data_IF_861874200536
#
_entry.id   IF_861874200536
#
_cell.length_a   1.000
_cell.length_b   1.000
_cell.length_c   1.000
_cell.angle_alpha   90.00
_cell.angle_beta   90.00
_cell.angle_gamma   90.00
#
_symmetry.space_group_name_H-M   'P 1'
#
loop_
_entity.id
_entity.type
_entity.pdbx_description
1 polymer ?
#
# COMPACT_ATOMS: atom_id res chain seq x y z
N UNK A 1 21.14 -7.43 18.38
CA UNK A 1 20.49 -7.91 17.01
C UNK A 1 20.24 -6.81 16.23
N UNK A 2 18.92 -6.05 16.49
CA UNK A 2 19.17 -4.57 15.92
C UNK A 2 20.62 -3.84 15.38
N UNK A 3 21.05 -3.50 16.37
CA UNK A 3 22.29 -2.56 15.95
C UNK A 3 23.04 -2.98 15.00
N UNK A 4 23.16 -4.44 14.60
CA UNK A 4 23.49 -4.68 13.27
C UNK A 4 23.52 -4.90 12.45
N UNK A 5 21.80 -4.23 11.69
CA UNK A 5 21.16 -4.25 10.58
C UNK A 5 21.32 -2.54 10.62
N UNK A 6 21.07 -1.86 11.47
CA UNK A 6 21.19 -0.19 11.07
C UNK A 6 22.83 -0.19 10.70
N UNK A 7 23.35 -0.64 10.80
CA UNK A 7 25.03 -0.60 10.70
C UNK A 7 24.74 -1.04 8.97
N UNK A 8 24.10 -2.31 8.85
CA UNK A 8 24.72 -2.17 7.10
C UNK A 8 24.08 -1.86 6.32
N UNK A 9 22.83 -0.99 6.59
CA UNK A 9 21.96 -0.01 5.72
C UNK A 9 22.60 1.26 5.57
N UNK A 10 22.92 1.84 6.61
CA UNK A 10 24.02 3.33 6.35
C UNK A 10 25.21 2.99 5.51
N UNK A 11 25.93 1.53 6.00
CA UNK A 11 26.76 1.58 5.17
C UNK A 11 27.04 1.15 3.28
N UNK A 12 25.81 0.31 3.46
CA UNK A 12 25.11 0.34 1.83
C UNK A 12 24.84 1.47 1.26
N UNK A 13 24.24 2.52 2.00
CA UNK A 13 23.78 4.07 1.27
C UNK A 13 24.82 4.85 1.16
N UNK A 14 26.54 4.35 2.26
CA UNK A 14 27.61 5.53 2.03
C UNK A 14 27.80 4.90 0.72
N UNK A 15 28.03 3.26 0.57
CA UNK A 15 28.76 2.57 -0.60
C UNK A 15 28.34 3.48 -1.84
N UNK A 16 26.63 3.40 -2.16
CA UNK A 16 25.99 3.90 -3.43
C UNK A 16 26.41 5.32 -3.75
N UNK A 17 26.78 6.00 -2.23
CA UNK A 17 26.73 7.70 -2.97
C UNK A 17 28.67 7.62 -3.65
N UNK A 18 29.38 6.95 -2.55
CA UNK A 18 30.52 7.38 -3.06
C UNK A 18 30.88 6.25 -4.79
N UNK A 19 30.03 5.27 -5.12
CA UNK A 19 30.25 4.93 -6.42
C UNK A 19 29.59 5.47 -7.26
N UNK A 20 28.61 5.80 -7.26
CA UNK A 20 27.66 6.79 -7.86
C UNK A 20 28.70 8.34 -8.37
N UNK A 21 29.50 8.79 -7.26
CA UNK A 21 30.18 10.40 -7.64
C UNK A 21 31.66 9.74 -7.91
N UNK A 22 31.89 8.58 -8.86
CA UNK A 22 33.53 8.07 -9.30
C UNK A 22 33.35 8.05 -10.81
N UNK A 23 34.09 8.60 -11.20
CA UNK A 23 34.19 9.41 -12.68
C UNK A 23 35.07 7.80 -13.19
N UNK A 24 35.55 6.97 -12.65
CA UNK A 24 36.34 5.38 -12.86
C UNK A 24 36.10 4.50 -12.92
N UNK A 25 35.18 3.82 -13.71
CA UNK A 25 34.35 2.70 -13.60
C UNK A 25 35.64 1.53 -13.16
N UNK A 26 36.67 1.35 -13.42
CA UNK A 26 37.65 0.23 -12.85
C UNK A 26 37.95 0.41 -11.29
N UNK A 27 38.08 1.29 -10.69
CA UNK A 27 38.21 1.27 -9.38
C UNK A 27 36.77 0.73 -8.76
N UNK A 28 35.75 1.22 -9.34
CA UNK A 28 34.14 0.99 -8.60
C UNK A 28 33.94 -0.47 -8.47
N UNK A 29 34.34 -1.04 -9.57
CA UNK A 29 33.93 -2.54 -9.87
C UNK A 29 35.04 -3.60 -8.58
N UNK A 30 36.55 -2.72 -7.92
CA UNK A 30 37.45 -3.16 -7.22
C UNK A 30 36.90 -2.97 -5.69
N UNK A 31 35.87 -2.06 -5.27
CA UNK A 31 35.24 -1.68 -4.21
C UNK A 31 34.37 -3.02 -4.42
N UNK A 32 33.40 -3.34 -5.22
CA UNK A 32 32.39 -4.28 -5.13
C UNK A 32 32.72 -5.58 -5.23
N UNK A 33 34.18 -6.12 -5.69
CA UNK A 33 34.58 -7.27 -5.20
C UNK A 33 35.21 -7.29 -3.68
N UNK A 34 35.75 -6.79 -3.35
CA UNK A 34 35.97 -6.94 -1.88
C UNK A 34 35.13 -6.86 -1.02
N UNK A 35 34.09 -5.89 -0.81
CA UNK A 35 32.50 -6.32 -0.29
C UNK A 35 32.22 -7.62 -0.44
N UNK A 36 31.90 -8.07 -1.56
CA UNK A 36 31.32 -9.66 -1.62
C UNK A 36 32.94 -10.59 -1.47
N UNK A 37 33.48 -10.44 -1.39
CA UNK A 37 34.69 -11.50 -0.45
C UNK A 37 34.83 -11.34 0.94
N UNK A 38 33.98 -10.17 1.71
CA UNK A 38 34.09 -9.95 2.96
C UNK A 38 32.45 -10.89 4.02
N UNK A 39 31.64 -11.35 2.63
CA UNK A 39 30.30 -12.09 3.51
C UNK A 39 30.27 -12.97 3.22
N UNK A 40 31.37 -13.90 3.29
CA UNK A 40 31.58 -15.45 2.96
C UNK A 40 31.94 -16.37 4.21
N UNK A 41 31.93 -15.60 5.26
CA UNK A 41 33.00 -16.75 6.22
C UNK A 41 32.06 -16.22 7.50
N UNK A 42 30.94 -17.35 7.09
CA UNK A 42 29.80 -17.84 8.94
C UNK A 42 29.26 -18.87 8.35
N UNK A 43 29.44 -20.09 7.90
CA UNK A 43 28.84 -21.59 8.39
C UNK A 43 29.06 -22.51 9.30
N UNK A 44 28.36 -22.51 9.94
CA UNK A 44 28.22 -24.21 10.56
C UNK A 44 27.24 -24.57 10.70
N UNK A 45 27.36 -25.90 10.75
CA UNK A 45 26.22 -27.17 10.89
C UNK A 45 25.36 -27.35 12.11
N UNK A 46 24.58 -27.37 11.94
CA UNK A 46 24.23 -29.22 13.15
C UNK A 46 22.85 -29.65 12.38
N UNK A 47 22.98 -31.08 12.15
CA UNK A 47 21.42 -31.70 12.42
C UNK A 47 20.79 -32.12 13.35
N UNK A 48 19.78 -32.76 13.24
CA UNK A 48 18.79 -33.60 14.23
C UNK A 48 16.83 -34.15 13.89
N UNK A 49 17.35 -35.16 13.32
CA UNK A 49 15.74 -35.70 13.60
C UNK A 49 14.73 -36.02 14.73
N UNK A 50 13.84 -36.26 14.54
CA UNK A 50 12.82 -37.27 14.99
C UNK A 50 11.07 -36.79 15.28
N UNK A 51 10.69 -37.79 13.73
CA UNK A 51 9.73 -38.85 14.29
C UNK A 51 8.22 -38.07 14.96
N UNK A 52 7.53 -38.47 14.14
CA UNK A 52 5.45 -38.44 14.04
C UNK A 52 5.17 -38.70 15.25
N UNK A 53 3.77 -38.50 15.69
CA UNK A 53 3.15 -38.81 16.09
C UNK A 53 1.07 -38.88 15.73
N UNK A 54 0.53 -39.47 15.66
CA UNK A 54 -1.15 -39.51 14.89
C UNK A 54 -1.81 -38.92 16.20
N UNK A 55 -3.08 -38.50 16.10
CA UNK A 55 -4.30 -38.33 16.77
C UNK A 55 -5.21 -38.30 16.67
N UNK A 56 -6.61 -38.91 16.33
CA UNK A 56 -7.52 -38.64 15.37
C UNK A 56 -8.72 -37.12 16.19
N UNK A 57 -9.61 -37.10 15.69
CA UNK A 57 -10.28 -36.25 16.88
C UNK A 57 -11.96 -35.48 15.53
N UNK A 58 -12.64 -35.76 15.07
CA UNK A 58 -13.49 -35.18 14.62
C UNK A 58 -14.70 -33.89 15.35
N UNK A 59 -14.99 -32.97 14.87
CA UNK A 59 -16.32 -32.43 14.93
C UNK A 59 -16.58 -31.21 13.98
N UNK A 60 -17.40 -31.58 13.42
CA UNK A 60 -17.76 -30.68 12.34
C UNK A 60 -18.58 -29.60 12.58
N UNK A 61 -17.80 -28.57 12.47
CA UNK A 61 -19.24 -27.09 12.10
C UNK A 61 -18.81 -26.73 10.99
N UNK A 62 -20.40 -26.60 10.03
CA UNK A 62 -20.32 -25.72 8.77
C UNK A 62 -20.23 -24.29 8.55
N UNK A 63 -19.10 -24.25 8.07
CA UNK A 63 -18.77 -22.50 7.64
C UNK A 63 -19.47 -22.63 6.17
N UNK A 64 -20.34 -21.67 6.57
CA UNK A 64 -20.74 -21.26 4.60
C UNK A 64 -19.35 -20.67 4.10
N UNK A 65 -18.41 -22.15 3.11
CA UNK A 65 -17.67 -21.18 2.34
C UNK A 65 -18.15 -20.80 0.91
N UNK A 66 -18.44 -19.33 1.42
CA UNK A 66 -18.20 -18.18 0.42
C UNK A 66 -16.52 -18.73 -0.92
N UNK A 67 -17.63 -19.07 -1.82
CA UNK A 67 -15.96 -19.45 -2.83
C UNK A 67 -15.33 -17.92 -3.03
N UNK A 68 -14.63 -17.95 -2.92
CA UNK A 68 -13.78 -16.39 -2.88
C UNK A 68 -13.47 -17.13 -4.92
N UNK A 69 -13.64 -16.18 -5.67
CA UNK A 69 -12.81 -16.66 -7.34
C UNK A 69 -11.31 -16.26 -6.51
N UNK A 70 -10.50 -17.53 -6.39
CA UNK A 70 -9.25 -17.30 -5.86
C UNK A 70 -7.74 -16.42 -6.92
N UNK A 71 -8.41 -16.16 -8.05
CA UNK A 71 -7.40 -15.23 -8.33
C UNK A 71 -7.44 -13.74 -8.10
N UNK A 72 -8.62 -12.95 -7.46
CA UNK A 72 -8.81 -11.53 -7.66
C UNK A 72 -8.47 -11.37 -6.33
N UNK A 73 -8.51 -12.11 -5.30
CA UNK A 73 -8.18 -11.77 -4.03
C UNK A 73 -6.60 -12.10 -4.00
N UNK A 74 -5.66 -12.54 -4.73
CA UNK A 74 -4.20 -12.62 -4.49
C UNK A 74 -3.25 -11.13 -4.65
N UNK A 75 -4.30 -10.67 -5.88
CA UNK A 75 -3.96 -9.46 -6.44
C UNK A 75 -4.40 -8.41 -5.08
N UNK A 76 -4.96 -8.68 -4.08
CA UNK A 76 -5.27 -7.35 -3.09
C UNK A 76 -3.78 -7.30 -2.04
N UNK A 77 -3.29 -8.03 -1.85
CA UNK A 77 -2.23 -8.65 -0.82
C UNK A 77 -0.74 -8.27 -1.52
N UNK A 78 -0.10 -7.34 -0.94
CA UNK A 78 0.78 -6.79 -1.49
C UNK A 78 2.38 -7.48 -0.57
N UNK A 79 3.38 -6.95 -0.60
CA UNK A 79 4.49 -7.74 0.19
C UNK A 79 5.30 -6.68 0.27
N UNK A 80 6.70 -6.73 1.04
CA UNK A 80 7.31 -6.10 1.81
C UNK A 80 7.46 -4.83 2.82
N UNK A 81 5.97 -5.25 3.64
CA UNK A 81 5.59 -4.39 4.91
C UNK A 81 5.05 -5.07 5.57
N UNK A 82 5.54 -5.59 6.62
CA UNK A 82 4.43 -6.59 8.01
C UNK A 82 3.99 -5.41 8.94
N UNK A 83 2.64 -5.34 9.15
CA UNK A 83 1.54 -5.22 9.43
C UNK A 83 0.50 -6.10 10.04
N UNK A 84 -0.52 -5.09 10.53
CA UNK A 84 -1.79 -5.91 11.03
C UNK A 84 -2.95 -6.11 9.59
N UNK A 85 -3.13 -7.37 9.35
CA UNK A 85 -3.89 -7.33 8.80
C UNK A 85 -5.51 -7.05 8.64
N UNK A 86 -5.88 -6.56 8.05
CA UNK A 86 -7.51 -6.50 8.74
C UNK A 86 -8.62 -5.88 7.02
N UNK A 87 -9.43 -7.38 7.40
CA UNK A 87 -10.20 -7.72 5.90
C UNK A 87 -11.63 -7.22 5.91
N UNK A 88 -11.95 -6.26 4.93
CA UNK A 88 -13.48 -5.09 5.23
C UNK A 88 -14.03 -5.94 4.09
N UNK A 89 -15.42 -5.92 3.74
CA UNK A 89 -16.04 -6.60 2.59
C UNK A 89 -15.89 -5.70 1.11
N UNK A 90 -15.08 -4.00 1.49
CA UNK A 90 -14.64 -3.59 0.31
C UNK A 90 -13.56 -3.76 -0.14
N UNK A 91 -12.37 -4.28 0.68
CA UNK A 91 -10.93 -3.36 0.83
C UNK A 91 -10.12 -4.31 1.79
N UNK A 92 -9.10 -4.24 1.67
CA UNK A 92 -7.93 -4.78 2.66
C UNK A 92 -7.17 -3.95 2.61
N UNK A 93 -6.41 -3.84 4.12
CA UNK A 93 -5.89 -2.95 5.09
C UNK A 93 -4.70 -3.65 5.39
N UNK A 94 -3.28 -3.35 5.21
CA UNK A 94 -1.96 -3.50 6.29
C UNK A 94 -1.68 -2.41 7.07
N UNK A 95 -2.13 -2.63 8.46
CA UNK A 95 -2.11 -1.57 8.60
C UNK A 95 -1.06 -1.70 9.93
N UNK A 96 -0.11 0.06 10.53
CA UNK A 96 0.88 0.06 11.34
C UNK A 96 0.17 0.59 12.58
N UNK A 97 0.65 -0.31 13.73
CA UNK A 97 0.12 0.02 14.66
C UNK A 97 0.98 0.86 15.15
N UNK A 98 1.90 0.99 15.42
CA UNK A 98 2.86 2.12 15.58
C UNK A 98 3.16 3.51 15.07
N UNK A 99 2.32 3.26 13.59
CA UNK A 99 2.53 4.53 13.63
C UNK A 99 0.69 5.61 13.11
N UNK A 100 0.42 4.46 13.72
CA UNK A 100 -1.43 3.96 13.48
C UNK A 100 -2.28 4.79 12.20
N UNK A 101 -1.96 3.99 11.56
CA UNK A 101 -2.37 4.27 9.61
C UNK A 101 -1.88 3.53 9.36
N UNK A 102 -2.55 3.03 8.00
CA UNK A 102 -2.69 1.99 6.59
C UNK A 102 -0.80 2.28 6.26
N UNK A 103 0.18 0.96 6.35
CA UNK A 103 1.20 0.90 5.36
C UNK A 103 0.74 1.09 3.82
N UNK A 104 -0.37 0.19 3.70
CA UNK A 104 -1.30 0.32 2.28
C UNK A 104 -2.89 -0.18 2.83
N UNK A 105 -3.29 -0.14 2.00
CA UNK A 105 -5.12 -0.57 1.27
C UNK A 105 -5.23 -0.77 -0.17
N UNK A 106 -5.85 -1.70 -0.48
CA UNK A 106 -5.84 -2.63 -1.40
C UNK A 106 -7.60 -2.93 -1.92
N UNK A 107 -7.92 -2.42 -3.17
CA UNK A 107 -9.18 -3.24 -3.47
C UNK A 107 -9.90 -3.30 -4.83
N UNK A 108 -10.34 -4.00 -5.06
CA UNK A 108 -10.55 -4.82 -7.04
C UNK A 108 -12.24 -3.43 -6.71
N UNK A 109 -12.33 -2.63 -7.81
CA UNK A 109 -13.60 -1.41 -8.07
C UNK A 109 -13.87 -1.79 -9.34
N UNK A 110 -15.06 -2.80 -9.59
CA UNK A 110 -15.67 -2.99 -10.57
C UNK A 110 -16.65 -1.57 -10.98
N UNK A 111 -17.04 -1.49 -12.14
CA UNK A 111 -18.14 -0.76 -12.59
C UNK A 111 -19.35 -1.39 -11.84
N UNK A 112 -19.81 -2.19 -11.14
CA UNK A 112 -21.43 -2.24 -10.13
C UNK A 112 -20.91 -1.78 -9.09
N UNK A 113 -20.06 -1.71 -8.70
CA UNK A 113 -19.30 -0.96 -6.83
C UNK A 113 -19.54 0.12 -7.09
N UNK A 114 -19.41 0.84 -8.26
CA UNK A 114 -19.73 2.67 -8.51
C UNK A 114 -20.85 3.00 -8.70
N UNK A 115 -21.67 1.83 -9.49
CA UNK A 115 -22.93 2.10 -9.97
C UNK A 115 -24.62 1.51 -8.77
N UNK A 116 -23.47 1.42 -7.68
CA UNK A 116 -24.49 1.17 -6.53
C UNK A 116 -25.20 2.21 -5.93
N UNK A 117 -26.16 1.99 -5.24
CA UNK A 117 -27.04 3.74 -4.89
C UNK A 117 -27.26 3.62 -2.95
N UNK A 118 -26.52 2.76 -2.30
CA UNK A 118 -25.76 3.10 -1.61
C UNK A 118 -25.79 4.59 -1.11
N UNK A 119 -25.95 5.44 -0.43
CA UNK A 119 -25.47 6.54 0.35
C UNK A 119 -24.64 6.94 1.27
N UNK A 120 -23.72 8.23 1.15
CA UNK A 120 -22.45 8.39 2.38
C UNK A 120 -22.96 8.51 2.98
N UNK A 121 -22.55 7.67 4.26
CA UNK A 121 -22.89 7.79 6.10
C UNK A 121 -22.71 8.92 6.64
N UNK A 122 -21.28 8.80 6.08
CA UNK A 122 -20.04 10.02 7.33
C UNK A 122 -20.22 9.97 8.57
N UNK A 123 -20.34 8.32 9.14
CA UNK A 123 -19.97 7.39 10.57
C UNK A 123 -19.15 7.12 10.62
N UNK A 124 -17.99 8.09 10.62
CA UNK A 124 -16.36 7.86 11.15
C UNK A 124 -16.54 7.10 12.41
N UNK A 125 -15.54 6.50 12.70
CA UNK A 125 -15.78 5.21 13.90
C UNK A 125 -14.54 4.56 14.04
N UNK A 126 -13.85 4.55 15.52
CA UNK A 126 -12.55 4.10 15.51
C UNK A 126 -12.68 2.31 15.59
N UNK A 127 -11.59 1.56 14.69
CA UNK A 127 -12.16 0.27 14.00
C UNK A 127 -11.74 -0.48 15.67
N UNK A 128 -13.21 -1.42 15.78
CA UNK A 128 -13.09 -2.41 17.07
C UNK A 128 -12.11 -3.51 17.33
N UNK A 129 -11.27 -3.45 15.77
CA UNK A 129 -10.49 -4.48 15.90
C UNK A 129 -9.17 -4.22 16.26
N UNK A 130 -9.04 -3.13 16.44
CA UNK A 130 -7.54 -2.15 17.22
C UNK A 130 -7.85 -1.52 18.19
N UNK A 131 -7.53 -2.17 19.32
CA UNK A 131 -7.66 -1.25 20.66
C UNK A 131 -7.35 -0.36 20.58
N UNK A 132 -5.56 0.07 20.17
CA UNK A 132 -5.03 1.29 20.22
C UNK A 132 -4.80 2.00 19.07
N UNK A 133 -5.88 2.01 18.55
CA UNK A 133 -6.14 2.53 17.18
C UNK A 133 -5.97 3.80 17.22
N UNK A 134 -6.43 4.96 16.10
CA UNK A 134 -6.52 5.97 15.74
C UNK A 134 -8.12 6.41 16.49
N UNK A 135 -8.35 7.41 17.35
CA UNK A 135 -9.50 7.66 17.76
C UNK A 135 -9.90 8.89 16.91
N UNK A 136 -11.47 9.65 17.40
CA UNK A 136 -12.17 10.67 16.48
C UNK A 136 -11.98 11.81 17.32
N UNK A 137 -11.17 11.58 18.96
CA UNK A 137 -10.25 12.72 19.23
C UNK A 137 -8.77 13.33 18.95
N UNK A 138 -8.79 12.11 18.07
CA UNK A 138 -6.69 12.60 17.67
C UNK A 138 -7.28 13.75 16.29
N UNK A 139 -8.42 13.54 15.36
CA UNK A 139 -8.41 14.26 14.82
C UNK A 139 -8.95 15.49 14.36
N UNK A 140 -10.01 15.54 15.97
CA UNK A 140 -10.66 16.68 16.66
C UNK A 140 -9.63 17.95 16.49
N UNK A 141 -9.87 19.16 15.81
CA UNK A 141 -8.97 20.15 15.73
C UNK A 141 -7.34 20.30 15.82
N UNK A 142 -6.86 19.06 14.83
CA UNK A 142 -5.78 19.00 14.53
C UNK A 142 -5.67 19.67 13.23
N UNK A 143 -6.10 20.42 12.27
CA UNK A 143 -6.25 20.88 11.63
C UNK A 143 -6.09 19.97 10.04
N UNK A 144 -5.89 18.65 9.96
CA UNK A 144 -6.03 17.76 9.55
C UNK A 144 -6.81 16.76 8.92
N UNK A 145 -7.92 16.47 7.73
CA UNK A 145 -8.61 16.05 7.24
C UNK A 145 -8.35 14.58 7.88
N UNK A 146 -9.73 13.79 7.44
CA UNK A 146 -9.70 12.42 7.39
C UNK A 146 -9.59 11.87 6.33
N UNK A 147 -8.71 11.47 6.03
CA UNK A 147 -8.34 11.49 4.30
C UNK A 147 -8.48 10.07 4.09
N UNK A 148 -9.35 9.48 3.24
CA UNK A 148 -9.52 8.14 2.68
C UNK A 148 -8.82 7.55 2.20
N UNK A 149 -8.30 6.28 2.01
CA UNK A 149 -7.59 5.43 1.65
C UNK A 149 -8.54 4.89 0.31
N UNK A 150 -9.45 3.80 0.86
CA UNK A 150 -10.17 3.25 0.52
C UNK A 150 -11.69 3.94 0.55
N UNK A 151 -12.13 5.05 -0.62
CA UNK A 151 -12.68 6.16 -1.00
C UNK A 151 -14.53 5.37 -0.35
N UNK A 152 -15.09 6.09 0.28
CA UNK A 152 -16.73 5.81 1.07
C UNK A 152 -17.23 5.45 -0.90
N UNK A 153 -16.73 6.85 -1.66
CA UNK A 153 -17.44 6.34 -3.21
C UNK A 153 -17.71 5.20 -4.42
N UNK A 154 -16.31 4.22 -3.83
CA UNK A 154 -16.64 2.93 -4.26
C UNK A 154 -16.78 1.93 -3.60
N UNK A 155 -17.40 2.02 -2.30
CA UNK A 155 -18.08 0.73 -1.61
C UNK A 155 -19.36 1.58 -1.70
N UNK A 156 -20.48 1.91 -2.71
CA UNK A 156 -21.81 2.27 -2.57
C UNK A 156 -22.63 1.04 -3.12
N UNK A 157 -21.80 -0.01 -2.95
CA UNK A 157 -22.78 -1.27 -3.55
C UNK A 157 -23.19 -2.36 -2.06
N UNK A 158 -22.90 -1.61 -0.78
CA UNK A 158 -23.20 -2.67 -0.04
C UNK A 158 -22.94 -1.45 1.10
N UNK A 159 -23.75 -1.79 2.53
CA UNK A 159 -24.37 -0.38 3.26
C UNK A 159 -23.23 -1.09 3.93
N UNK A 160 -22.51 -2.26 4.44
CA UNK A 160 -21.60 -2.80 5.09
C UNK A 160 -20.30 -2.11 4.81
N UNK A 161 -19.89 -2.34 3.38
CA UNK A 161 -18.52 -1.47 2.76
C UNK A 161 -18.32 -0.29 2.51
N UNK A 162 -19.88 0.48 2.80
CA UNK A 162 -20.16 1.20 3.08
C UNK A 162 -19.70 2.47 4.57
N UNK A 163 -19.75 1.28 5.26
CA UNK A 163 -19.65 1.96 6.93
C UNK A 163 -18.30 1.41 7.05
N UNK A 164 -18.47 0.76 6.69
CA UNK A 164 -16.31 0.09 6.77
C UNK A 164 -15.63 1.07 6.40
N UNK A 165 -15.79 1.48 4.98
CA UNK A 165 -14.99 2.27 4.46
C UNK A 165 -14.76 4.24 5.27
N UNK A 166 -15.44 4.09 6.67
CA UNK A 166 -15.31 4.99 7.64
C UNK A 166 -14.74 5.11 8.70
N UNK A 167 -14.12 3.44 9.00
CA UNK A 167 -13.12 3.05 10.05
C UNK A 167 -11.44 4.17 10.29
N UNK A 168 -11.34 3.80 10.85
CA UNK A 168 -10.00 5.39 11.29
C UNK A 168 -8.91 4.35 10.69
N UNK A 169 -9.34 3.09 10.62
CA UNK A 169 -7.67 2.33 9.84
C UNK A 169 -7.32 2.50 8.81
N UNK A 170 -9.04 3.03 7.78
CA UNK A 170 -8.80 3.49 6.40
C UNK A 170 -8.38 5.47 6.02
N UNK A 171 -7.96 5.66 7.33
CA UNK A 171 -7.69 7.10 7.33
C UNK A 171 -6.54 7.30 7.14
N UNK A 172 -6.12 8.59 6.89
CA UNK A 172 -4.73 9.15 7.16
C UNK A 172 -5.05 10.84 7.48
N UNK A 173 -4.43 11.28 8.32
CA UNK A 173 -3.99 13.05 8.36
C UNK A 173 -3.76 13.39 6.68
N UNK A 174 -4.57 14.26 6.82
CA UNK A 174 -4.10 14.49 4.89
C UNK A 174 -5.11 16.31 4.92
N UNK A 175 -4.27 16.56 4.04
CA UNK A 175 -4.13 17.94 3.57
C UNK A 175 -5.82 18.47 3.63
N UNK A 176 -6.44 19.34 3.52
CA UNK A 176 -8.11 19.44 3.39
C UNK A 176 -8.01 19.63 1.79
N UNK A 177 -7.14 20.70 1.12
CA UNK A 177 -7.15 20.84 -0.36
C UNK A 177 -7.00 19.99 -0.77
N UNK A 178 -5.73 19.11 -0.33
CA UNK A 178 -5.46 17.81 -1.68
C UNK A 178 -6.68 16.70 -1.77
N UNK A 179 -6.91 16.34 -0.28
CA UNK A 179 -8.76 15.47 -0.36
C UNK A 179 -9.66 16.25 -0.54
N UNK A 180 -9.89 17.44 -0.87
CA UNK A 180 -11.04 17.78 -1.42
C UNK A 180 -10.60 17.98 -2.98
N UNK A 181 -9.19 18.21 -3.56
CA UNK A 181 -9.23 18.42 -4.96
C UNK A 181 -8.19 17.40 -5.40
N UNK A 182 -7.13 17.33 -6.00
CA UNK A 182 -6.62 16.39 -6.72
C UNK A 182 -6.22 14.95 -6.43
N UNK A 183 -6.86 14.63 -5.18
CA UNK A 183 -6.89 13.28 -4.58
C UNK A 183 -8.18 12.64 -4.71
N UNK A 184 -9.49 13.34 -4.40
CA UNK A 184 -10.88 13.44 -4.91
C UNK A 184 -10.96 13.24 -6.40
N UNK A 185 -9.98 13.71 -7.57
CA UNK A 185 -10.16 14.04 -8.66
C UNK A 185 -9.64 12.71 -9.55
N UNK A 186 -8.90 12.55 -8.55
CA UNK A 186 -7.83 10.85 -9.04
C UNK A 186 -8.71 9.68 -8.98
N UNK A 187 -9.99 10.09 -7.15
CA UNK A 187 -10.14 8.88 -7.20
C UNK A 187 -12.12 8.91 -8.12
N UNK A 188 -12.20 10.38 -8.35
CA UNK A 188 -13.42 10.02 -9.65
C UNK A 188 -12.88 9.31 -11.01
N UNK A 189 -11.78 9.77 -11.36
CA UNK A 189 -10.80 9.15 -12.45
C UNK A 189 -10.95 7.27 -12.17
N UNK A 190 -10.49 6.99 -11.26
CA UNK A 190 -10.65 5.76 -11.06
C UNK A 190 -12.04 5.18 -11.08
N UNK A 191 -13.05 6.05 -10.62
CA UNK A 191 -14.02 5.07 -10.99
C UNK A 191 -14.86 5.32 -12.47
N UNK A 192 -14.46 6.21 -13.22
CA UNK A 192 -14.27 6.49 -14.42
C UNK A 192 -13.67 5.26 -15.12
N UNK A 193 -12.59 5.03 -15.04
CA UNK A 193 -11.61 3.96 -15.63
C UNK A 193 -12.23 2.64 -15.00
N UNK A 194 -12.92 2.50 -14.02
CA UNK A 194 -13.72 1.07 -13.36
C UNK A 194 -15.06 0.87 -14.73
N UNK A 195 -15.40 1.87 -14.60
CA UNK A 195 -16.55 1.94 -15.91
C UNK A 195 -16.71 1.20 -17.25
N UNK A 196 -14.77 2.34 -17.50
CA UNK A 196 -14.89 1.86 -18.83
C UNK A 196 -13.91 0.50 -19.35
N UNK A 197 -13.46 0.43 -18.12
CA UNK A 197 -12.49 -0.88 -18.30
C UNK A 197 -13.14 -2.56 -17.51
N UNK A 198 -14.42 -1.95 -17.26
CA UNK A 198 -15.30 -3.06 -16.38
C UNK A 198 -14.59 -3.72 -14.97
N UNK A 199 -13.24 -3.43 -14.43
CA UNK A 199 -12.85 -3.38 -13.29
C UNK A 199 -11.23 -2.84 -13.71
N UNK A 200 -10.99 -2.57 -12.19
CA UNK A 200 -9.28 -1.92 -12.06
C UNK A 200 -9.11 -2.71 -10.87
N UNK A 201 -7.92 -2.93 -10.37
CA UNK A 201 -7.32 -2.94 -8.90
C UNK A 201 -6.24 -1.68 -8.66
N UNK A 202 -6.96 -1.00 -7.30
CA UNK A 202 -6.05 -0.25 -6.61
C UNK A 202 -5.49 -0.37 -5.30
N UNK A 203 -4.21 0.03 -5.01
CA UNK A 203 -3.49 -0.17 -3.74
C UNK A 203 -2.51 1.82 -3.46
N UNK A 204 -3.14 1.77 -2.52
CA UNK A 204 -3.24 3.36 -1.97
C UNK A 204 -2.52 3.28 -0.94
N UNK A 205 -1.81 4.29 -0.32
CA UNK A 205 -0.96 4.49 1.22
C UNK A 205 -0.39 5.70 1.34
N UNK A 206 0.54 6.31 2.23
CA UNK A 206 0.74 6.99 2.83
C UNK A 206 2.89 6.70 2.12
N UNK A 207 2.99 7.70 2.15
CA UNK A 207 4.68 7.95 1.99
C UNK A 207 5.09 8.56 3.59
N UNK A 208 6.14 7.86 4.48
CA UNK A 208 6.95 8.54 5.17
C UNK A 208 8.61 8.43 4.64
N UNK A 209 8.87 9.43 4.31
CA UNK A 209 10.50 9.60 4.45
C UNK A 209 11.24 10.80 5.00
N UNK A 210 10.67 11.51 6.15
CA UNK A 210 11.42 11.99 7.01
C UNK A 210 11.89 11.21 8.27
N UNK A 211 12.65 11.81 8.83
CA UNK A 211 13.44 11.25 9.73
C UNK A 211 12.52 11.53 10.99
N UNK A 212 11.54 12.07 11.23
CA UNK A 212 10.67 12.55 12.24
C UNK A 212 9.83 13.50 12.18
N UNK A 213 8.54 13.02 12.39
CA UNK A 213 7.04 12.58 11.52
C UNK A 213 6.01 13.66 12.55
N UNK A 214 5.45 14.16 12.21
CA UNK A 214 4.39 15.32 12.43
C UNK A 214 3.21 14.37 13.36
N UNK A 215 2.76 14.08 14.06
CA UNK A 215 1.67 13.46 14.87
C UNK A 215 -0.08 14.43 15.38
N UNK A 216 -0.50 13.84 15.06
CA UNK A 216 -1.85 14.56 15.85
C UNK A 216 -2.74 13.90 16.87
N UNK A 217 -2.91 14.34 17.71
CA UNK A 217 -3.69 13.86 19.18
C UNK A 217 -3.09 13.83 19.84
N UNK A 218 -4.14 12.92 21.20
CA UNK A 218 -3.33 12.11 22.35
C UNK A 218 -2.47 11.34 21.75
N UNK A 219 -3.48 10.38 20.67
CA UNK A 219 -2.71 8.96 20.23
C UNK A 219 -1.84 8.89 19.35
N UNK A 220 -0.58 10.08 18.90
CA UNK A 220 0.30 10.33 18.61
C UNK A 220 0.02 9.74 17.01
N UNK A 221 -1.52 10.03 16.13
CA UNK A 221 -1.33 9.64 14.87
C UNK A 221 -0.32 10.29 13.97
N UNK A 222 0.49 9.42 12.97
CA UNK A 222 1.18 9.96 12.24
C UNK A 222 0.86 10.90 11.76
N UNK A 223 1.51 11.92 10.48
CA UNK A 223 0.82 12.22 9.23
C UNK A 223 2.14 12.51 8.36
N UNK A 224 1.53 11.61 7.19
CA UNK A 224 2.17 11.37 6.15
C UNK A 224 2.34 12.67 5.29
N UNK A 225 4.42 12.19 4.89
CA UNK A 225 4.08 13.59 3.76
C UNK A 225 3.66 13.43 2.61
N UNK A 226 3.13 12.31 1.92
CA UNK A 226 3.03 12.09 0.38
C UNK A 226 2.04 11.21 0.99
N UNK A 227 1.21 10.48 -0.54
CA UNK A 227 0.62 9.49 -0.38
C UNK A 227 1.04 9.06 -2.08
N UNK A 228 0.67 7.93 -2.00
CA UNK A 228 1.06 6.85 -3.30
C UNK A 228 -0.45 6.32 -3.66
N UNK A 229 -0.86 6.05 -4.98
CA UNK A 229 -2.05 5.31 -5.33
C UNK A 229 -1.38 4.81 -6.61
N UNK A 230 -1.28 3.31 -6.76
CA UNK A 230 -1.49 2.17 -8.06
C UNK A 230 -2.44 1.29 -8.19
N UNK A 231 -2.66 1.83 -9.65
CA UNK A 231 -3.81 1.41 -10.27
C UNK A 231 -3.41 0.02 -11.45
N UNK A 232 -4.39 -0.65 -11.43
CA UNK A 232 -3.88 -1.74 -12.42
C UNK A 232 -5.18 -2.39 -13.42
N UNK A 233 -5.20 -2.33 -14.76
CA UNK A 233 -6.16 -2.79 -15.28
C UNK A 233 -5.69 -3.99 -15.89
N UNK A 234 -6.11 -5.31 -15.65
CA UNK A 234 -6.00 -6.78 -16.14
C UNK A 234 -7.15 -7.07 -17.63
N UNK A 235 -7.30 -5.97 -18.33
CA UNK A 235 -7.86 -5.99 -19.86
C UNK A 235 -7.18 -7.12 -20.53
N UNK A 236 -7.31 -7.28 -22.34
CA UNK A 236 -7.07 -8.10 -22.71
C UNK A 236 -5.45 -7.29 -23.14
N UNK A 237 -4.90 -5.50 -22.87
CA UNK A 237 -3.87 -5.48 -22.77
C UNK A 237 -3.72 -4.47 -21.35
N UNK A 238 -2.98 -5.37 -20.23
CA UNK A 238 -2.78 -5.00 -18.91
C UNK A 238 -2.00 -3.88 -18.99
N UNK A 239 -2.26 -2.82 -17.95
CA UNK A 239 -1.70 -1.79 -17.67
C UNK A 239 -2.21 -0.82 -16.39
N UNK A 240 -0.59 -0.03 -15.82
CA UNK A 240 -1.13 0.23 -14.95
C UNK A 240 -0.13 1.76 -14.61
N UNK A 241 -0.59 2.63 -13.47
CA UNK A 241 -0.34 3.28 -13.24
C UNK A 241 0.19 4.18 -12.03
N UNK A 242 0.84 4.25 -11.48
CA UNK A 242 1.76 4.78 -10.21
C UNK A 242 1.31 6.33 -10.41
N UNK A 243 0.62 6.66 -8.78
CA UNK A 243 0.60 8.42 -8.41
C UNK A 243 1.64 8.63 -7.05
N UNK A 244 2.24 9.68 -7.19
CA UNK A 244 2.51 9.99 -6.02
C UNK A 244 1.67 11.97 -6.01
N UNK A 245 1.47 12.10 -4.70
CA UNK A 245 1.19 13.39 -3.88
C UNK A 245 1.69 14.21 -3.13
N UNK A 246 2.44 14.68 -2.79
CA UNK A 246 2.65 15.41 -1.45
C UNK A 246 1.64 15.86 -0.65
N UNK A 247 1.22 15.57 0.75
CA UNK A 247 0.49 16.10 1.56
C UNK A 247 0.61 17.43 1.76
N UNK A 248 0.04 18.45 0.69
CA UNK A 248 0.37 19.64 0.88
C UNK A 248 -0.61 20.06 -0.27
N UNK A 249 -1.04 21.25 -0.15
CA UNK A 249 -2.10 22.02 -1.37
C UNK A 249 -1.37 21.45 -2.65
N UNK A 250 -2.68 20.90 -3.48
CA UNK A 250 -2.27 20.25 -5.12
C UNK A 250 -2.17 21.73 -5.61
N UNK A 251 -3.40 21.09 -6.85
CA UNK A 251 -3.43 21.91 -8.32
C UNK A 251 -2.58 22.04 -9.45
N UNK A 252 -2.43 20.74 -9.82
CA UNK A 252 -1.38 20.43 -10.85
C UNK A 252 -2.38 19.51 -11.81
N UNK A 253 -2.18 19.64 -12.98
CA UNK A 253 -2.70 18.55 -13.82
C UNK A 253 -2.03 16.84 -13.26
N UNK A 254 -3.36 15.90 -13.60
CA UNK A 254 -3.29 14.90 -12.86
C UNK A 254 -1.79 13.90 -13.88
N UNK A 255 -1.45 14.21 -14.91
CA UNK A 255 -0.56 13.86 -15.32
C UNK A 255 0.92 14.05 -14.55
N UNK A 256 1.26 15.45 -14.07
CA UNK A 256 2.61 15.84 -13.27
C UNK A 256 2.74 14.90 -12.10
N UNK A 257 1.70 13.85 -11.56
CA UNK A 257 2.22 13.22 -10.79
C UNK A 257 2.24 11.86 -11.05
N UNK A 258 2.31 11.49 -12.41
CA UNK A 258 2.47 9.87 -12.52
C UNK A 258 3.42 9.38 -12.72
N UNK A 259 4.04 8.00 -12.34
CA UNK A 259 4.96 7.76 -12.03
C UNK A 259 4.66 6.39 -12.41
N UNK A 260 5.51 5.06 -12.56
CA UNK A 260 5.61 3.85 -13.16
C UNK A 260 5.34 3.07 -11.95
N UNK A 261 4.84 1.99 -12.09
CA UNK A 261 4.53 1.26 -10.35
C UNK A 261 6.57 1.01 -10.42
N UNK A 262 7.31 0.36 -11.07
CA UNK A 262 8.95 0.04 -10.33
C UNK A 262 9.06 1.81 -9.16
N UNK A 263 8.91 2.80 -10.28
CA UNK A 263 9.57 4.09 -9.19
C UNK A 263 8.57 3.91 -7.85
N UNK A 264 7.40 3.93 -7.47
CA UNK A 264 6.66 3.78 -6.45
C UNK A 264 7.31 2.66 -5.50
N UNK A 265 7.44 1.49 -6.05
CA UNK A 265 8.28 0.24 -5.81
C UNK A 265 9.64 0.64 -4.68
N UNK A 266 10.27 1.14 -5.65
CA UNK A 266 11.41 1.69 -5.07
C UNK A 266 11.31 2.85 -3.92
N UNK A 267 10.55 3.47 -3.99
CA UNK A 267 10.09 4.95 -2.93
C UNK A 267 9.40 3.77 -1.71
N UNK A 268 8.39 3.46 -1.86
CA UNK A 268 7.76 2.55 -0.43
C UNK A 268 8.14 1.41 -0.30
N UNK A 269 9.54 0.70 -0.59
CA UNK A 269 9.92 -0.67 -0.69
C UNK A 269 8.86 -1.60 -0.29
N UNK A 270 7.66 -1.65 -1.11
CA UNK A 270 6.39 -2.68 -1.44
C UNK A 270 6.75 -3.28 -2.52
N UNK A 271 6.49 -4.38 -2.91
CA UNK A 271 6.43 -5.01 -4.22
C UNK A 271 4.52 -5.12 -4.56
N UNK A 272 4.19 -4.48 -5.27
CA UNK A 272 2.76 -4.21 -6.17
C UNK A 272 2.35 -5.55 -6.86
N UNK A 273 1.12 -6.12 -6.36
CA UNK A 273 0.42 -7.52 -7.25
C UNK A 273 1.30 -8.26 -7.19
N UNK A 274 1.98 -8.79 -6.16
CA UNK A 274 3.56 -10.21 -7.02
C UNK A 274 2.30 -11.46 -7.06
N UNK A 275 1.07 -11.64 -7.39
CA UNK A 275 0.32 -12.42 -7.89
C UNK A 275 0.47 -12.62 -9.20
N UNK A 276 0.76 -11.53 -9.87
CA UNK A 276 0.73 -11.61 -11.57
C UNK A 276 2.32 -12.61 -12.28
N UNK A 277 1.73 -12.96 -13.39
CA UNK A 277 2.93 -13.61 -14.02
C UNK A 277 4.10 -12.67 -14.17
N UNK A 278 5.33 -13.16 -13.58
CA UNK A 278 6.03 -12.20 -14.23
C UNK A 278 6.31 -11.23 -15.60
N UNK A 279 5.80 -11.84 -16.94
CA UNK A 279 5.67 -11.17 -17.87
C UNK A 279 4.85 -10.03 -18.07
N UNK A 280 3.49 -10.62 -17.41
CA UNK A 280 3.16 -9.00 -17.06
C UNK A 280 3.35 -8.05 -15.85
N UNK A 281 3.65 -8.80 -14.96
CA UNK A 281 4.40 -7.74 -14.13
C UNK A 281 5.59 -6.79 -14.74
N UNK A 282 6.57 -7.22 -15.15
CA UNK A 282 7.02 -6.24 -15.83
C UNK A 282 7.11 -5.71 -16.96
N UNK A 283 5.72 -5.93 -17.12
CA UNK A 283 5.04 -4.85 -18.44
C UNK A 283 4.18 -3.56 -18.46
N UNK A 284 3.66 -3.95 -17.27
CA UNK A 284 3.19 -2.76 -16.33
C UNK A 284 3.57 -1.91 -16.01
N UNK A 285 4.67 -2.64 -14.96
CA UNK A 285 5.56 -1.72 -13.96
C UNK A 285 6.42 -1.16 -14.84
N UNK A 286 7.20 -1.40 -15.80
CA UNK A 286 8.30 -0.40 -16.49
C UNK A 286 7.16 1.13 -16.89
N UNK A 287 6.12 0.81 -16.77
CA UNK A 287 5.38 1.81 -18.31
C UNK A 287 4.41 2.64 -17.34
N UNK A 288 4.26 3.97 -17.57
CA UNK A 288 3.65 5.01 -16.63
C UNK A 288 2.97 5.84 -17.37
N UNK A 289 2.03 5.96 -18.97
CA UNK A 289 1.72 6.14 -20.00
C UNK A 289 0.27 6.73 -19.37
N UNK A 290 -0.18 7.83 -18.90
CA UNK A 290 -1.61 8.29 -18.29
C UNK A 290 -2.52 8.72 -19.88
N UNK A 291 -1.75 8.62 -21.19
CA UNK A 291 -2.72 8.60 -22.53
C UNK A 291 -3.23 7.01 -22.54
N UNK A 292 -3.02 6.21 -22.59
CA UNK A 292 -3.17 5.18 -22.59
C UNK A 292 -4.72 4.74 -21.34
N UNK A 293 -4.44 5.70 -20.44
CA UNK A 293 -5.90 6.10 -20.19
C UNK A 293 -7.15 6.85 -20.34
N UNK A 294 -6.56 7.84 -21.10
CA UNK A 294 -7.85 8.73 -21.38
C UNK A 294 -8.42 8.12 -22.83
#
# INVERSE_FOLDING_TARGET
MAYFVDCFIENVYLCQHIVSSMKNKTLAVIVLLVLLCAGRFCGGHDDGNGQASQGVGASASSEASMSRDSSSGDLLEQKGREGRMLYREGYVVCFDEASKIPYWVAWHLTAEHVDGDVRRSDDFAEDPEVADGPTLADYRGSGWSRGHMCPAGDNRWSRQAMSQSFLLTNMCPQNARLNNGDWKELEEKCRKWAKRYGDIYIVCGPLLYNRRHQTIGKGQVVVPEAFFKVVLCMSEKPKALGFIYKNEDGNRPMGDYVNTIDEVERITGLDFFPALDDDVERAVESKGDIKEWM
#
